data_IF_422999378904
#
_entry.id   IF_422999378904
#
_cell.length_a   1.000
_cell.length_b   1.000
_cell.length_c   1.000
_cell.angle_alpha   90.00
_cell.angle_beta   90.00
_cell.angle_gamma   90.00
#
_symmetry.space_group_name_H-M   'P 1'
#
loop_
_entity.id
_entity.type
_entity.pdbx_description
1 polymer ?
#
# COMPACT_ATOMS: atom_id res chain seq x y z
N UNK A 1 41.53 -22.72 -31.16
CA UNK A 1 40.74 -21.58 -30.42
C UNK A 1 41.29 -20.99 -29.47
N UNK A 2 41.41 -19.91 -29.68
CA UNK A 2 42.33 -19.27 -28.11
C UNK A 2 41.56 -19.55 -26.78
N UNK A 3 42.25 -19.75 -25.74
CA UNK A 3 42.35 -19.80 -24.39
C UNK A 3 41.47 -18.50 -23.61
N UNK A 4 41.76 -17.38 -24.34
CA UNK A 4 41.32 -16.18 -24.00
C UNK A 4 39.53 -16.44 -24.54
N UNK A 5 39.69 -16.79 -25.75
CA UNK A 5 37.96 -16.53 -26.20
C UNK A 5 37.45 -17.16 -25.23
N UNK A 6 37.84 -18.90 -24.29
CA UNK A 6 36.96 -19.67 -23.96
C UNK A 6 36.77 -19.22 -22.44
N UNK A 7 37.94 -18.16 -21.79
CA UNK A 7 37.92 -17.41 -20.63
C UNK A 7 36.65 -16.58 -20.68
N UNK A 8 36.37 -15.43 -21.99
CA UNK A 8 35.30 -14.83 -21.89
C UNK A 8 34.48 -15.18 -21.88
N UNK A 9 33.88 -16.34 -22.84
CA UNK A 9 32.84 -16.83 -22.84
C UNK A 9 32.18 -17.58 -21.65
N UNK A 10 33.17 -18.37 -20.99
CA UNK A 10 32.53 -18.64 -19.63
C UNK A 10 32.36 -17.65 -18.38
N UNK A 11 33.54 -16.78 -18.65
CA UNK A 11 32.67 -15.21 -17.90
C UNK A 11 31.54 -14.75 -17.94
N UNK A 12 30.82 -14.67 -19.37
CA UNK A 12 29.60 -14.33 -19.56
C UNK A 12 28.68 -14.99 -19.31
N UNK A 13 28.88 -16.35 -19.36
CA UNK A 13 27.64 -17.21 -19.35
C UNK A 13 27.66 -17.20 -17.35
N UNK A 14 28.49 -17.08 -16.41
CA UNK A 14 28.54 -16.86 -15.62
C UNK A 14 27.73 -15.50 -14.99
N UNK A 15 27.90 -15.01 -15.51
CA UNK A 15 27.19 -13.95 -15.17
C UNK A 15 25.73 -13.88 -15.56
N UNK A 16 25.21 -14.29 -16.80
CA UNK A 16 24.14 -14.81 -17.46
C UNK A 16 23.20 -15.87 -16.28
N UNK A 17 24.17 -16.21 -15.75
CA UNK A 17 23.30 -17.17 -14.77
C UNK A 17 23.21 -16.41 -13.48
N UNK A 18 23.94 -15.74 -13.29
CA UNK A 18 24.15 -14.89 -11.85
C UNK A 18 22.58 -14.41 -11.97
N UNK A 19 22.52 -13.41 -12.95
CA UNK A 19 21.41 -12.43 -13.43
C UNK A 19 19.81 -13.07 -13.39
N UNK A 20 19.80 -14.16 -14.03
CA UNK A 20 18.97 -14.96 -13.96
C UNK A 20 18.36 -15.50 -12.70
N UNK A 21 19.09 -15.55 -11.96
CA UNK A 21 19.15 -16.55 -10.33
C UNK A 21 18.11 -15.15 -9.29
N UNK A 22 19.47 -13.69 -9.57
CA UNK A 22 18.73 -12.25 -9.25
C UNK A 22 16.92 -12.13 -9.35
N UNK A 23 16.95 -12.74 -10.72
CA UNK A 23 15.67 -12.12 -11.31
C UNK A 23 14.59 -13.10 -10.72
N UNK A 24 14.91 -14.60 -10.33
CA UNK A 24 13.63 -15.31 -9.78
C UNK A 24 13.55 -15.11 -8.31
N UNK A 25 14.56 -14.85 -7.64
CA UNK A 25 15.25 -14.76 -6.52
C UNK A 25 14.06 -13.04 -6.05
N UNK A 26 13.90 -12.22 -6.77
CA UNK A 26 13.36 -10.68 -7.02
C UNK A 26 11.86 -11.09 -7.11
N UNK A 27 11.42 -12.09 -8.14
CA UNK A 27 10.04 -12.65 -8.54
C UNK A 27 9.57 -13.20 -7.34
N UNK A 28 9.76 -14.34 -7.01
CA UNK A 28 9.61 -15.01 -5.40
C UNK A 28 9.36 -14.19 -4.54
N UNK A 29 9.96 -12.99 -4.15
CA UNK A 29 9.57 -12.23 -3.21
C UNK A 29 8.57 -11.27 -3.51
N UNK A 30 8.44 -10.73 -4.94
CA UNK A 30 7.53 -10.08 -5.14
C UNK A 30 5.78 -10.50 -5.08
N UNK A 31 5.64 -12.09 -6.14
CA UNK A 31 5.35 -12.92 -5.17
C UNK A 31 4.82 -13.22 -3.91
N UNK A 32 5.51 -13.10 -2.43
CA UNK A 32 5.03 -13.16 -1.54
C UNK A 32 4.81 -11.68 -1.26
N UNK A 33 5.09 -10.98 -1.45
CA UNK A 33 4.77 -9.54 -0.95
C UNK A 33 3.12 -9.12 -1.30
N UNK A 34 2.93 -9.89 -2.69
CA UNK A 34 1.29 -9.59 -3.18
C UNK A 34 0.23 -10.29 -1.99
N UNK A 35 1.16 -11.83 -1.85
CA UNK A 35 0.46 -12.48 -1.45
C UNK A 35 0.03 -11.63 0.50
N UNK A 36 1.27 -11.26 1.45
CA UNK A 36 0.98 -10.18 2.49
C UNK A 36 -0.04 -9.38 2.17
N UNK A 37 0.35 -8.69 1.21
CA UNK A 37 -0.75 -7.32 0.57
C UNK A 37 -2.30 -7.97 1.18
N UNK A 38 -2.49 -9.16 0.62
CA UNK A 38 -3.98 -9.76 0.52
C UNK A 38 -4.52 -9.81 1.45
N UNK A 39 -3.74 -10.93 2.40
CA UNK A 39 -3.92 -10.99 4.19
C UNK A 39 -4.04 -9.64 4.59
N UNK A 40 -3.06 -8.45 4.60
CA UNK A 40 -3.48 -7.25 5.15
C UNK A 40 -4.46 -6.28 4.82
N UNK A 41 -4.74 -6.77 4.02
CA UNK A 41 -6.26 -6.10 3.37
C UNK A 41 -7.49 -6.63 3.86
N UNK A 42 -7.54 -8.50 3.86
CA UNK A 42 -8.29 -8.61 5.02
C UNK A 42 -8.35 -8.48 6.48
N UNK A 43 -7.49 -8.43 7.09
CA UNK A 43 -7.17 -8.23 8.49
C UNK A 43 -7.73 -6.77 8.39
N UNK A 44 -7.47 -5.66 7.64
CA UNK A 44 -8.15 -4.78 7.58
C UNK A 44 -9.93 -4.54 7.35
N UNK A 45 -10.45 -5.12 6.50
CA UNK A 45 -11.40 -5.51 6.49
C UNK A 45 -12.79 -5.97 7.36
N UNK A 46 -11.70 -7.17 8.06
CA UNK A 46 -12.58 -7.61 9.23
C UNK A 46 -12.61 -6.89 10.27
N UNK A 47 -11.56 -5.97 10.37
CA UNK A 47 -11.28 -4.77 11.75
C UNK A 47 -12.29 -3.92 11.53
N UNK A 48 -12.34 -3.55 10.20
CA UNK A 48 -13.79 -1.74 10.20
C UNK A 48 -14.64 -3.06 10.48
N UNK A 49 -15.46 -3.89 10.23
CA UNK A 49 -16.85 -5.09 10.01
C UNK A 49 -16.78 -4.89 11.33
N UNK A 50 -15.74 -5.64 12.48
CA UNK A 50 -15.86 -5.80 13.87
C UNK A 50 -16.05 -4.80 14.46
N UNK A 51 -15.84 -3.18 13.79
CA UNK A 51 -15.94 -2.30 14.69
C UNK A 51 -17.40 -1.43 14.01
N UNK A 52 -17.83 -1.97 13.45
CA UNK A 52 -19.04 -1.62 12.59
C UNK A 52 -19.97 -2.92 13.73
N UNK A 53 -20.00 -3.40 13.31
CA UNK A 53 -21.02 -4.81 14.13
C UNK A 53 -20.12 -5.86 14.79
N UNK A 54 -19.83 -5.67 16.36
CA UNK A 54 -19.27 -6.67 16.97
C UNK A 54 -19.82 -8.11 16.91
N UNK A 55 -19.12 -9.22 16.22
CA UNK A 55 -19.50 -10.29 16.26
C UNK A 55 -18.11 -11.22 16.45
N UNK A 56 -18.26 -12.29 16.88
CA UNK A 56 -17.04 -13.27 17.13
C UNK A 56 -16.71 -14.29 15.86
N UNK A 57 -17.19 -13.98 14.52
CA UNK A 57 -16.91 -14.46 12.99
C UNK A 57 -15.89 -13.55 12.59
N UNK A 58 -15.66 -12.07 12.96
CA UNK A 58 -15.02 -10.89 12.32
C UNK A 58 -13.55 -10.69 13.16
N UNK A 59 -13.43 -11.54 14.50
CA UNK A 59 -12.44 -11.37 15.31
C UNK A 59 -11.77 -12.94 14.53
N UNK A 60 -12.04 -13.92 14.32
CA UNK A 60 -11.88 -15.52 14.00
C UNK A 60 -11.46 -14.84 12.63
N UNK A 61 -12.26 -13.77 11.64
CA UNK A 61 -11.06 -13.73 10.12
C UNK A 61 -10.25 -13.02 10.42
N UNK A 62 -10.29 -11.60 11.37
CA UNK A 62 -9.29 -11.02 11.96
C UNK A 62 -7.51 -11.63 11.70
N UNK A 63 -8.51 -12.52 13.31
CA UNK A 63 -7.06 -13.38 13.52
C UNK A 63 -6.20 -14.49 12.59
N UNK A 64 -7.52 -15.19 11.64
CA UNK A 64 -6.82 -15.65 10.54
C UNK A 64 -5.76 -15.34 9.30
N UNK A 65 -6.14 -13.70 9.03
CA UNK A 65 -5.58 -12.96 8.57
C UNK A 65 -4.27 -12.69 8.92
N UNK A 66 -4.60 -11.91 10.22
CA UNK A 66 -2.93 -11.58 11.22
C UNK A 66 -1.87 -12.79 11.09
N UNK A 67 -2.71 -14.19 11.46
CA UNK A 67 -1.23 -15.43 11.42
C UNK A 67 -0.85 -15.69 9.43
N UNK A 68 -1.66 -15.04 8.88
CA UNK A 68 -1.14 -15.29 7.44
C UNK A 68 0.08 -14.08 7.17
N UNK A 69 -0.18 -13.14 7.59
CA UNK A 69 1.02 -12.17 7.41
C UNK A 69 1.88 -11.83 8.36
N UNK A 70 2.01 -12.73 9.82
CA UNK A 70 2.89 -13.07 10.55
C UNK A 70 3.57 -14.07 9.96
N UNK A 71 3.01 -15.26 9.33
CA UNK A 71 3.75 -16.26 8.10
C UNK A 71 4.25 -15.73 7.14
N UNK A 72 3.81 -14.42 6.34
CA UNK A 72 4.43 -14.12 5.00
C UNK A 72 5.60 -13.59 5.36
N UNK A 73 5.30 -12.37 6.49
CA UNK A 73 6.54 -11.72 7.15
C UNK A 73 8.06 -12.13 7.71
N UNK A 74 7.21 -13.45 8.39
CA UNK A 74 8.57 -14.94 8.59
C UNK A 74 9.40 -15.36 7.53
N UNK A 75 8.58 -15.76 6.29
CA UNK A 75 9.17 -16.02 5.06
C UNK A 75 10.06 -15.00 4.35
N UNK A 76 9.82 -13.56 4.57
CA UNK A 76 10.25 -12.44 3.83
C UNK A 76 11.94 -12.42 4.66
N UNK A 77 11.50 -12.65 6.00
CA UNK A 77 12.95 -12.25 6.53
C UNK A 77 13.59 -13.58 6.47
N UNK A 78 13.22 -14.62 6.41
CA UNK A 78 14.29 -15.40 6.24
C UNK A 78 14.77 -15.59 4.41
N UNK A 79 13.83 -15.39 3.95
CA UNK A 79 14.72 -14.98 2.55
C UNK A 79 15.85 -13.65 1.91
N UNK A 80 15.16 -12.69 3.30
CA UNK A 80 16.30 -11.63 3.10
C UNK A 80 17.61 -11.67 3.77
N UNK A 81 17.37 -13.33 5.05
CA UNK A 81 18.64 -13.58 5.54
C UNK A 81 19.56 -14.36 4.45
N UNK A 82 18.64 -15.36 3.62
CA UNK A 82 19.72 -16.00 2.65
C UNK A 82 20.05 -14.77 1.39
N UNK A 83 19.72 -13.67 1.28
CA UNK A 83 19.75 -13.01 -0.07
C UNK A 83 20.19 -11.67 0.31
N UNK A 84 21.07 -10.80 1.06
CA UNK A 84 21.01 -9.65 1.75
C UNK A 84 21.55 -8.92 0.55
N UNK A 85 22.11 -8.94 -0.28
CA UNK A 85 22.67 -7.88 -1.36
C UNK A 85 21.74 -7.62 -2.16
N UNK A 86 20.77 -8.81 -1.86
CA UNK A 86 19.40 -8.33 -3.51
C UNK A 86 17.92 -7.77 -2.78
N UNK A 87 18.11 -7.69 -1.10
CA UNK A 87 16.85 -6.97 -0.45
C UNK A 87 17.03 -6.48 0.48
N UNK A 88 17.55 -5.87 0.50
CA UNK A 88 17.90 -5.11 2.50
C UNK A 88 17.20 -3.79 2.31
N UNK A 89 16.91 -2.74 1.74
CA UNK A 89 16.23 -1.52 2.34
C UNK A 89 14.80 -1.86 2.35
N UNK A 90 14.38 -1.87 1.16
CA UNK A 90 12.85 -1.86 0.52
C UNK A 90 11.86 -3.10 1.50
N UNK A 91 12.89 -4.27 1.52
CA UNK A 91 11.94 -5.39 2.40
C UNK A 91 12.05 -5.09 3.62
N UNK A 92 12.96 -4.40 4.36
CA UNK A 92 13.10 -4.43 5.47
C UNK A 92 11.72 -2.85 5.95
N UNK A 93 11.86 -2.01 5.04
CA UNK A 93 10.85 -1.14 5.37
C UNK A 93 8.79 -1.78 5.39
N UNK A 94 8.97 -2.81 3.85
CA UNK A 94 7.85 -3.40 3.80
C UNK A 94 7.63 -4.35 5.22
N UNK A 95 8.48 -5.23 5.80
CA UNK A 95 8.38 -5.74 6.77
C UNK A 95 7.87 -5.13 7.95
N UNK A 96 8.28 -3.97 8.44
CA UNK A 96 7.96 -3.15 9.44
C UNK A 96 6.82 -2.36 9.25
N UNK A 97 6.38 -2.26 8.06
CA UNK A 97 5.12 -1.58 7.73
C UNK A 97 3.66 -2.87 7.87
N UNK A 98 4.22 -3.88 7.75
CA UNK A 98 3.16 -5.00 7.33
C UNK A 98 3.66 -5.19 9.63
N UNK A 99 4.49 -5.52 9.97
CA UNK A 99 4.66 -6.02 11.41
C UNK A 99 3.72 -4.82 12.60
N UNK A 100 3.64 -3.00 12.39
CA UNK A 100 3.09 -2.08 12.81
C UNK A 100 1.80 -2.24 12.37
N UNK A 101 1.03 -2.46 10.82
CA UNK A 101 -0.43 -2.64 10.40
C UNK A 101 -0.88 -3.89 11.42
N UNK A 102 -0.64 -4.80 11.36
CA UNK A 102 -1.41 -5.94 12.14
C UNK A 102 -0.99 -5.97 13.34
N UNK A 103 -0.42 -5.14 14.36
CA UNK A 103 0.00 -4.90 15.68
C UNK A 103 0.94 -6.81 16.30
N UNK A 104 1.61 -7.03 15.94
CA UNK A 104 2.44 -8.50 16.20
C UNK A 104 2.50 -8.06 17.91
N UNK A 105 2.84 -7.45 18.39
CA UNK A 105 2.84 -7.42 20.22
C UNK A 105 1.68 -6.43 20.67
N UNK A 106 0.37 -6.19 20.06
CA UNK A 106 -0.48 -5.78 20.36
C UNK A 106 -1.40 -7.05 21.40
N UNK A 107 -2.04 -6.51 22.31
CA UNK A 107 -3.00 -7.30 21.91
C UNK A 107 -4.57 -7.08 21.51
N UNK A 108 -5.17 -7.51 21.90
CA UNK A 108 -6.76 -7.58 20.51
C UNK A 108 -7.40 -6.41 20.91
N UNK A 109 -7.89 -5.44 21.76
CA UNK A 109 -8.01 -4.92 22.16
C UNK A 109 -7.18 -3.35 21.55
N UNK A 110 -5.68 -3.12 21.95
CA UNK A 110 -5.06 -2.65 21.51
C UNK A 110 -5.15 -2.42 19.82
N UNK A 111 -4.97 -3.63 19.44
CA UNK A 111 -5.14 -3.39 18.01
C UNK A 111 -6.42 -2.94 17.53
N UNK A 112 -7.40 -2.59 17.90
CA UNK A 112 -9.10 -2.41 18.02
C UNK A 112 -8.55 -0.82 17.65
N UNK A 113 -8.05 -0.54 19.22
CA UNK A 113 -8.06 1.21 19.72
C UNK A 113 -6.69 1.88 18.50
N UNK A 114 -5.51 1.11 18.06
CA UNK A 114 -4.84 1.48 17.17
C UNK A 114 -5.56 1.59 15.83
N UNK A 115 -6.47 0.65 15.00
CA UNK A 115 -7.13 1.04 14.02
C UNK A 115 -8.09 2.27 14.02
N UNK A 116 -9.12 2.35 14.99
CA UNK A 116 -9.49 2.92 15.32
C UNK A 116 -8.78 4.85 15.15
N UNK A 117 -7.92 4.87 15.69
CA UNK A 117 -7.45 5.71 16.28
C UNK A 117 -6.35 6.01 14.44
N UNK A 118 -5.83 5.19 13.84
CA UNK A 118 -5.20 5.39 12.28
C UNK A 118 -5.96 5.64 11.69
N UNK A 119 -7.49 5.02 11.45
CA UNK A 119 -8.58 5.44 10.76
C UNK A 119 -8.96 6.75 10.81
N UNK A 120 -9.48 7.43 11.68
CA UNK A 120 -9.69 8.66 12.06
C UNK A 120 -8.66 9.72 11.62
N UNK A 121 -7.69 9.63 12.02
CA UNK A 121 -6.29 10.32 11.63
C UNK A 121 -6.85 10.41 10.10
N UNK A 122 -6.67 9.81 9.14
CA UNK A 122 -6.72 9.50 7.71
C UNK A 122 -7.37 9.70 7.08
N UNK A 123 -8.98 9.92 8.15
CA UNK A 123 -10.00 10.23 7.55
C UNK A 123 -9.96 11.74 7.92
N UNK A 124 -9.51 12.49 9.10
CA UNK A 124 -9.50 13.80 9.63
C UNK A 124 -8.93 14.21 8.04
N UNK A 125 -7.40 13.77 8.00
CA UNK A 125 -6.08 14.40 6.90
C UNK A 125 -6.91 14.24 5.74
N UNK A 126 -7.34 13.39 5.34
CA UNK A 126 -8.42 13.36 4.39
C UNK A 126 -9.63 14.53 3.64
N UNK A 127 -10.40 14.37 4.95
CA UNK A 127 -11.22 16.06 5.23
C UNK A 127 -10.59 17.05 4.95
N UNK A 128 -9.35 17.21 5.83
CA UNK A 128 -9.01 18.43 5.66
C UNK A 128 -8.01 18.35 4.02
N UNK A 129 -8.28 17.66 3.34
CA UNK A 129 -7.33 18.17 2.16
C UNK A 129 -9.13 18.22 1.40
N UNK A 130 -9.90 17.77 1.18
CA UNK A 130 -11.15 18.03 0.88
C UNK A 130 -11.56 19.27 1.38
N UNK A 131 -11.64 19.75 2.46
CA UNK A 131 -12.26 21.09 2.93
C UNK A 131 -11.04 22.39 2.32
N UNK A 132 -9.40 22.00 2.32
CA UNK A 132 -8.72 22.79 1.43
C UNK A 132 -9.22 22.79 -0.35
N UNK A 133 -9.37 21.76 -0.43
CA UNK A 133 -10.04 22.05 -2.33
C UNK A 133 -10.91 22.79 -2.31
N UNK A 134 -11.90 22.78 -1.32
CA UNK A 134 -13.24 23.70 -1.54
C UNK A 134 -13.30 25.31 -0.99
N UNK A 135 -11.99 25.45 -0.54
CA UNK A 135 -11.34 26.57 0.48
C UNK A 135 -10.95 27.42 -0.95
N UNK A 136 -10.21 26.73 -1.75
CA UNK A 136 -9.31 27.14 -2.66
C UNK A 136 -9.62 27.59 -4.14
N UNK A 137 -11.08 26.97 -4.26
CA UNK A 137 -11.40 26.21 -5.65
C UNK A 137 -11.69 28.10 -6.12
N UNK A 138 -11.31 29.08 -6.58
CA UNK A 138 -11.49 29.98 -7.33
C UNK A 138 -13.32 29.98 -6.95
N UNK A 139 -13.82 30.96 -6.56
CA UNK A 139 -15.42 31.40 -6.87
C UNK A 139 -15.70 32.10 -8.10
N UNK A 140 -16.63 31.91 -8.01
CA UNK A 140 -17.25 32.63 -9.26
C UNK A 140 -17.15 33.90 -9.48
N UNK A 141 -17.06 34.56 -8.45
CA UNK A 141 -16.40 35.95 -7.39
C UNK A 141 -14.81 36.42 -8.33
N UNK A 142 -14.35 35.04 -8.52
CA UNK A 142 -12.76 35.83 -8.57
C UNK A 142 -12.56 35.76 -9.91
N UNK A 143 -13.49 35.68 -10.88
CA UNK A 143 -13.45 35.79 -12.12
C UNK A 143 -14.19 37.07 -12.97
N UNK A 144 -13.35 37.55 -14.15
CA UNK A 144 -14.16 38.87 -14.77
C UNK A 144 -15.20 38.01 -15.57
N UNK A 145 -16.01 39.13 -15.67
CA UNK A 145 -16.93 39.08 -16.95
C UNK A 145 -16.75 38.36 -18.05
N UNK A 146 -15.79 38.91 -19.03
CA UNK A 146 -14.85 38.18 -19.90
C UNK A 146 -14.31 37.18 -20.12
N UNK A 147 -13.87 36.46 -18.49
CA UNK A 147 -13.36 35.22 -18.54
C UNK A 147 -14.92 34.27 -18.30
N UNK A 148 -15.21 34.54 -17.23
CA UNK A 148 -17.05 33.99 -17.37
C UNK A 148 -17.56 33.39 -18.58
N UNK A 149 -17.49 34.39 -19.45
CA UNK A 149 -18.37 34.41 -20.99
C UNK A 149 -17.35 33.47 -21.81
N UNK A 150 -15.94 32.97 -21.25
CA UNK A 150 -15.03 32.72 -22.50
C UNK A 150 -15.02 31.05 -21.38
N UNK A 151 -15.65 30.79 -20.73
CA UNK A 151 -15.69 29.47 -20.13
C UNK A 151 -16.95 28.97 -20.14
N UNK A 152 -18.10 29.54 -20.19
CA UNK A 152 -19.21 29.18 -20.44
C UNK A 152 -19.39 28.77 -22.41
N UNK A 153 -18.34 29.59 -23.24
CA UNK A 153 -18.49 29.19 -24.45
C UNK A 153 -17.84 27.80 -24.51
N UNK A 154 -17.17 27.20 -23.38
CA UNK A 154 -16.32 25.90 -23.71
C UNK A 154 -17.08 24.98 -22.98
N UNK A 155 -18.43 25.33 -22.17
CA UNK A 155 -19.04 24.15 -21.78
C UNK A 155 -19.13 23.59 -20.70
N UNK A 156 -18.10 24.85 -19.90
CA UNK A 156 -17.52 24.71 -18.36
C UNK A 156 -18.29 26.32 -17.64
N UNK A 157 -19.12 25.17 -16.90
CA UNK A 157 -20.22 26.53 -16.00
C UNK A 157 -19.06 26.27 -14.48
N UNK A 158 -18.73 27.49 -14.17
CA UNK A 158 -17.81 27.71 -13.20
C UNK A 158 -18.31 27.68 -11.45
N UNK A 159 -20.30 26.93 -11.78
CA UNK A 159 -20.53 27.30 -10.28
C UNK A 159 -22.01 26.58 -10.67
N UNK A 160 -22.34 25.17 -10.08
CA UNK A 160 -23.30 24.61 -9.87
C UNK A 160 -23.20 23.91 -8.99
N UNK A 161 -23.44 23.93 -8.01
CA UNK A 161 -23.68 22.80 -6.76
C UNK A 161 -24.71 21.81 -6.85
N UNK A 162 -24.57 20.65 -7.52
CA UNK A 162 -25.72 19.82 -7.15
C UNK A 162 -25.65 19.59 -5.83
N UNK A 163 -26.88 20.51 -5.35
CA UNK A 163 -27.54 20.39 -4.28
C UNK A 163 -29.01 19.18 -4.52
N UNK A 164 -27.89 17.72 -4.36
CA UNK A 164 -29.36 16.95 -4.35
C UNK A 164 -30.21 17.19 -3.65
N UNK A 165 -31.41 17.21 -3.68
CA UNK A 165 -32.76 17.18 -3.07
C UNK A 165 -33.07 16.06 -2.66
N UNK A 166 -34.00 16.04 -1.45
CA UNK A 166 -34.70 14.93 -1.20
C UNK A 166 -34.96 13.75 -1.72
#
# INVERSE_FOLDING_TARGET
MDERTMSEAEYRQRQKMRLEREKEILKSFREQLENIKIYAKRYGDSMSAYIKTPHDVHVQYMDRARDKVILGVHELKLKQGRHPEELTELVTQAVVSFEELIGVNLGFEERVEKYKRENNTSKARMMDLFQRRRSNAPKESDYTPEEIAKYARLGLHLGQYRMGRD
#
